data_IF_623102614875
#
_entry.id   IF_623102614875
#
_cell.length_a   1.000
_cell.length_b   1.000
_cell.length_c   1.000
_cell.angle_alpha   90.00
_cell.angle_beta   90.00
_cell.angle_gamma   90.00
#
_symmetry.space_group_name_H-M   'P 1'
#
loop_
_entity.id
_entity.type
_entity.pdbx_description
1 polymer ?
#
# COMPACT_ATOMS: atom_id res chain seq x y z
N UNK A 1 20.90 10.03 19.07
CA UNK A 1 20.14 8.86 18.79
C UNK A 1 20.23 8.04 17.31
N UNK A 2 21.01 7.03 16.94
CA UNK A 2 20.89 6.81 15.13
C UNK A 2 19.27 6.88 14.90
N UNK A 3 18.89 7.32 14.10
CA UNK A 3 17.15 7.10 12.99
C UNK A 3 17.45 6.02 12.87
N UNK A 4 15.94 5.09 13.68
CA UNK A 4 15.59 3.99 13.48
C UNK A 4 15.27 3.67 11.91
N UNK A 5 14.63 5.14 11.37
CA UNK A 5 14.65 5.10 9.42
C UNK A 5 15.61 3.72 8.96
N UNK A 6 14.41 2.91 7.96
CA UNK A 6 15.40 1.96 7.13
C UNK A 6 15.66 3.36 6.02
N UNK A 7 16.89 2.80 5.18
CA UNK A 7 17.26 3.85 4.00
C UNK A 7 16.49 2.76 2.55
N UNK A 8 15.83 3.57 1.63
CA UNK A 8 15.35 2.38 0.28
C UNK A 8 16.41 3.44 -0.26
N UNK A 9 17.07 2.20 -1.39
CA UNK A 9 18.05 2.59 -2.43
C UNK A 9 17.18 2.55 -4.13
N UNK A 10 16.82 3.14 -4.77
CA UNK A 10 16.17 3.13 -5.76
C UNK A 10 16.56 3.74 -7.25
N UNK A 11 16.40 3.16 -8.11
CA UNK A 11 16.86 3.54 -9.79
C UNK A 11 15.50 4.15 -10.08
N UNK A 12 15.26 5.39 -10.51
CA UNK A 12 14.43 5.68 -11.08
C UNK A 12 14.41 6.13 -12.55
N UNK A 13 13.69 6.94 -13.57
CA UNK A 13 13.86 7.34 -14.61
C UNK A 13 14.09 9.04 -14.23
N UNK A 14 14.65 9.91 -15.28
CA UNK A 14 14.62 11.22 -15.49
C UNK A 14 13.40 11.56 -15.38
N UNK A 15 12.53 11.51 -15.78
CA UNK A 15 10.83 11.90 -15.85
C UNK A 15 10.32 11.62 -14.75
N UNK A 16 10.18 10.41 -13.88
CA UNK A 16 10.23 10.57 -12.44
C UNK A 16 10.77 11.37 -11.48
N UNK A 17 11.91 11.64 -11.62
CA UNK A 17 12.81 12.35 -11.08
C UNK A 17 11.94 13.86 -10.94
N UNK A 18 12.22 14.13 -12.11
CA UNK A 18 11.47 15.81 -12.29
C UNK A 18 10.48 15.90 -11.30
N UNK A 19 9.31 15.00 -11.95
CA UNK A 19 7.94 14.71 -11.21
C UNK A 19 7.96 14.77 -9.92
N UNK A 20 8.80 13.77 -9.00
CA UNK A 20 8.83 14.43 -7.75
C UNK A 20 9.32 15.36 -7.24
N UNK A 21 10.84 15.67 -7.83
CA UNK A 21 11.22 17.36 -7.29
C UNK A 21 9.89 18.45 -7.32
N UNK A 22 9.02 18.74 -8.72
CA UNK A 22 8.07 19.20 -8.77
C UNK A 22 6.80 19.30 -7.71
N UNK A 23 6.56 17.47 -7.59
CA UNK A 23 5.52 17.66 -6.21
C UNK A 23 6.06 18.16 -5.00
N UNK A 24 7.19 17.77 -4.79
CA UNK A 24 8.20 18.30 -3.53
C UNK A 24 7.99 19.62 -3.22
N UNK A 25 8.43 20.65 -4.38
CA UNK A 25 8.44 21.98 -4.15
C UNK A 25 6.91 22.16 -4.04
N UNK A 26 6.22 21.60 -4.76
CA UNK A 26 4.84 22.30 -4.30
C UNK A 26 4.06 21.66 -3.37
N UNK A 27 4.57 20.89 -2.60
CA UNK A 27 4.14 20.33 -1.35
C UNK A 27 5.04 21.06 -0.16
N UNK A 28 6.16 22.07 -0.75
CA UNK A 28 7.17 22.84 0.37
C UNK A 28 7.54 21.46 1.21
N UNK A 29 7.72 20.23 0.89
CA UNK A 29 8.73 18.97 2.00
C UNK A 29 9.65 18.59 0.91
N UNK A 30 10.62 18.07 1.50
CA UNK A 30 11.14 17.05 0.80
C UNK A 30 11.16 16.23 0.26
N UNK A 31 11.62 15.86 -1.09
CA UNK A 31 11.41 14.77 -1.99
C UNK A 31 11.10 13.30 -1.41
N UNK A 32 12.22 12.84 -0.49
CA UNK A 32 12.12 11.62 0.00
C UNK A 32 10.54 11.76 0.94
N UNK A 33 9.83 13.13 1.49
CA UNK A 33 8.27 12.66 2.10
C UNK A 33 7.48 12.54 1.17
N UNK A 34 7.59 13.22 -0.09
CA UNK A 34 6.28 13.09 -0.94
C UNK A 34 6.76 11.36 -1.46
N UNK A 35 8.06 11.01 -2.25
CA UNK A 35 8.50 9.74 -2.40
C UNK A 35 8.05 8.52 -1.23
N UNK A 36 7.95 8.85 0.12
CA UNK A 36 7.26 7.89 0.73
C UNK A 36 5.99 7.65 1.21
N UNK A 37 5.60 9.02 1.25
CA UNK A 37 3.73 9.15 0.58
C UNK A 37 3.20 8.57 -0.18
N UNK A 38 3.70 8.62 -1.80
CA UNK A 38 3.65 8.09 -2.61
C UNK A 38 3.67 6.56 -2.29
N UNK A 39 4.21 6.00 -2.38
CA UNK A 39 5.26 4.63 -1.91
C UNK A 39 4.28 4.22 -0.96
N UNK A 40 3.65 4.54 -0.07
CA UNK A 40 2.58 4.35 0.96
C UNK A 40 1.21 4.26 0.24
N UNK A 41 1.11 5.52 -0.29
CA UNK A 41 -0.45 5.18 -1.18
C UNK A 41 -0.20 4.06 -2.35
N UNK A 42 0.83 3.78 -2.69
CA UNK A 42 0.62 3.04 -3.91
C UNK A 42 0.51 1.41 -3.31
N UNK A 43 1.33 0.96 -1.83
CA UNK A 43 1.28 -0.14 -1.05
C UNK A 43 -0.34 -0.58 -0.99
N UNK A 44 -1.28 0.73 -0.66
CA UNK A 44 -2.48 0.75 0.03
C UNK A 44 -3.46 0.28 -1.04
N UNK A 45 -2.96 0.68 -2.37
CA UNK A 45 -3.50 0.19 -3.65
C UNK A 45 -3.39 -1.21 -3.59
N UNK A 46 -2.28 -1.81 -3.95
CA UNK A 46 -1.78 -3.01 -4.16
C UNK A 46 -2.39 -3.92 -2.89
N UNK A 47 -2.92 -3.53 -1.86
CA UNK A 47 -3.21 -4.36 -0.22
C UNK A 47 -4.88 -4.33 -0.77
N UNK A 48 -5.66 -3.37 -1.71
CA UNK A 48 -7.32 -3.10 -2.19
C UNK A 48 -7.42 -4.15 -2.88
N UNK A 49 -6.48 -4.13 -3.47
CA UNK A 49 -6.68 -4.81 -4.68
C UNK A 49 -6.36 -6.48 -4.38
N UNK A 50 -5.43 -6.67 -3.55
CA UNK A 50 -5.02 -7.93 -2.81
C UNK A 50 -7.14 -8.74 -2.21
N UNK A 51 -7.21 -7.57 -1.11
CA UNK A 51 -8.50 -8.17 -0.39
C UNK A 51 -9.69 -8.09 -1.62
N UNK A 52 -9.55 -7.36 -2.52
CA UNK A 52 -10.90 -7.34 -3.19
C UNK A 52 -10.89 -8.84 -3.92
N UNK A 53 -9.75 -9.13 -4.66
CA UNK A 53 -9.79 -10.62 -4.90
C UNK A 53 -9.80 -11.72 -3.91
N UNK A 54 -9.61 -11.61 -3.10
CA UNK A 54 -9.99 -12.39 -1.73
C UNK A 54 -11.46 -12.71 -1.76
N UNK A 55 -11.96 -11.23 -1.69
CA UNK A 55 -13.54 -10.90 -1.43
C UNK A 55 -14.08 -11.77 -2.74
N UNK A 56 -13.70 -11.48 -3.82
CA UNK A 56 -14.15 -12.39 -5.36
C UNK A 56 -14.37 -13.60 -4.59
N UNK A 57 -13.24 -14.04 -4.30
CA UNK A 57 -13.03 -15.72 -4.14
C UNK A 57 -14.09 -16.20 -3.49
N UNK A 58 -14.06 -15.73 -2.25
CA UNK A 58 -15.50 -15.63 -1.10
C UNK A 58 -16.27 -16.15 -1.75
N UNK A 59 -16.79 -14.72 -1.92
CA UNK A 59 -18.45 -14.59 -3.23
C UNK A 59 -18.58 -15.96 -3.82
N UNK A 60 -17.72 -16.01 -4.64
CA UNK A 60 -17.92 -17.16 -5.90
C UNK A 60 -17.79 -18.82 -5.18
N UNK A 61 -16.98 -19.13 -4.35
CA UNK A 61 -16.57 -20.62 -3.58
C UNK A 61 -17.71 -20.56 -2.96
N UNK A 62 -19.19 -19.94 -2.78
CA UNK A 62 -20.36 -20.29 -2.32
C UNK A 62 -20.07 -21.02 -1.35
N UNK A 63 -19.36 -19.99 0.28
CA UNK A 63 -19.26 -20.35 1.42
C UNK A 63 -20.14 -20.73 1.86
N UNK A 64 -20.65 -21.73 2.95
CA UNK A 64 -21.35 -21.96 3.74
C UNK A 64 -21.70 -21.31 4.70
N UNK A 65 -22.65 -20.45 4.99
CA UNK A 65 -23.09 -20.00 6.15
C UNK A 65 -23.01 -21.37 7.39
N UNK A 66 -22.10 -20.98 8.35
CA UNK A 66 -21.89 -21.65 9.32
C UNK A 66 -22.48 -20.58 10.14
N UNK A 67 -23.98 -21.19 10.24
CA UNK A 67 -25.19 -20.42 11.14
C UNK A 67 -24.66 -20.88 12.81
N UNK A 68 -24.30 -21.76 13.31
CA UNK A 68 -24.43 -21.89 14.82
C UNK A 68 -22.48 -21.53 15.10
N UNK A 69 -22.70 -20.78 16.34
CA UNK A 69 -21.38 -19.87 17.05
C UNK A 69 -20.50 -21.04 17.49
N UNK A 70 -20.92 -22.08 17.76
CA UNK A 70 -19.61 -23.22 18.68
C UNK A 70 -19.30 -24.22 17.34
N UNK A 71 -19.73 -24.26 16.48
CA UNK A 71 -19.47 -24.76 15.52
C UNK A 71 -17.86 -24.16 14.66
N UNK A 72 -18.11 -22.65 14.80
CA UNK A 72 -17.56 -22.08 14.03
C UNK A 72 -16.06 -21.43 14.63
N UNK A 73 -15.97 -21.54 16.24
CA UNK A 73 -15.18 -21.56 17.20
C UNK A 73 -14.52 -23.02 17.78
N UNK A 74 -15.02 -23.82 17.55
CA UNK A 74 -14.17 -25.10 17.18
C UNK A 74 -12.69 -25.68 16.71
#
# INVERSE_FOLDING_TARGET
>A
MPTLKKRINITIDKETDKILNLLAKKANVPKATITTRLLNDALELEEDFRLGDTAEQRRNDGSKYILDRDEFWK
#
